data_IF_673986820511
#
_entry.id   IF_673986820511
#
_cell.length_a   1.000
_cell.length_b   1.000
_cell.length_c   1.000
_cell.angle_alpha   90.00
_cell.angle_beta   90.00
_cell.angle_gamma   90.00
#
_symmetry.space_group_name_H-M   'P 1'
#
loop_
_entity.id
_entity.type
_entity.pdbx_description
1 polymer ?
#
# COMPACT_ATOMS: atom_id res chain seq x y z
N UNK A 1 -25.72 21.11 -9.58
CA UNK A 1 -25.01 20.87 -10.37
C UNK A 1 -24.17 19.96 -10.36
N UNK A 2 -24.50 18.76 -10.11
CA UNK A 2 -23.58 17.22 -10.07
C UNK A 2 -23.54 16.41 -11.21
N UNK A 3 -24.97 16.39 -11.90
CA UNK A 3 -25.05 15.32 -13.31
C UNK A 3 -23.96 14.97 -13.83
N UNK A 4 -24.27 16.39 -14.42
CA UNK A 4 -23.06 16.38 -15.69
C UNK A 4 -21.38 16.25 -15.28
N UNK A 5 -21.04 16.79 -14.27
CA UNK A 5 -19.82 16.39 -13.75
C UNK A 5 -19.51 14.47 -13.31
N UNK A 6 -20.72 14.04 -12.91
CA UNK A 6 -20.58 12.98 -12.69
C UNK A 6 -20.52 11.85 -14.10
N UNK A 7 -21.52 12.31 -14.72
CA UNK A 7 -21.77 11.50 -16.30
C UNK A 7 -20.37 11.42 -16.81
N UNK A 8 -19.64 12.81 -16.93
CA UNK A 8 -18.28 12.96 -17.27
C UNK A 8 -17.33 11.84 -16.91
N UNK A 9 -17.23 11.96 -15.25
CA UNK A 9 -16.70 10.56 -15.03
C UNK A 9 -16.45 9.36 -15.26
N UNK A 10 -17.75 8.76 -15.06
CA UNK A 10 -18.56 7.42 -15.76
C UNK A 10 -18.08 7.16 -16.85
N UNK A 11 -18.25 7.91 -17.79
CA UNK A 11 -17.66 7.92 -18.95
C UNK A 11 -16.43 8.11 -19.14
N UNK A 12 -15.48 8.78 -18.85
CA UNK A 12 -13.62 8.80 -18.60
C UNK A 12 -13.31 7.68 -18.00
N UNK A 13 -14.13 6.63 -16.91
CA UNK A 13 -13.68 5.47 -16.15
C UNK A 13 -13.66 4.61 -17.59
N UNK A 14 -15.22 4.74 -17.87
CA UNK A 14 -15.05 3.43 -18.79
C UNK A 14 -14.66 3.26 -20.20
N UNK A 15 -14.23 4.47 -20.58
CA UNK A 15 -13.23 4.06 -21.87
C UNK A 15 -11.83 3.81 -21.19
N UNK A 16 -11.43 4.47 -20.32
CA UNK A 16 -10.53 3.68 -19.78
C UNK A 16 -10.16 2.16 -19.16
N UNK A 17 -11.38 2.00 -18.87
CA UNK A 17 -11.71 0.35 -18.15
C UNK A 17 -11.79 -0.21 -19.97
N UNK A 18 -12.34 0.34 -21.09
CA UNK A 18 -12.13 -0.59 -22.41
C UNK A 18 -11.31 -0.84 -22.87
N UNK A 19 -9.85 0.10 -22.79
CA UNK A 19 -8.76 0.22 -23.04
C UNK A 19 -7.88 -1.12 -22.64
N UNK A 20 -8.54 -0.95 -21.26
CA UNK A 20 -7.80 -1.88 -20.38
C UNK A 20 -8.04 -3.46 -20.35
N UNK A 21 -9.42 -3.60 -20.65
CA UNK A 21 -9.81 -5.01 -21.07
C UNK A 21 -9.66 -5.69 -22.41
N UNK A 22 -8.97 -4.61 -23.30
CA UNK A 22 -8.79 -4.97 -24.67
C UNK A 22 -7.37 -5.71 -24.77
N UNK A 23 -6.36 -5.01 -24.10
CA UNK A 23 -5.14 -4.99 -23.58
C UNK A 23 -4.89 -6.66 -23.38
N UNK A 24 -3.99 -7.76 -23.94
CA UNK A 24 -3.77 -8.85 -23.26
C UNK A 24 -2.86 -8.68 -21.83
N UNK A 25 -3.24 -9.44 -20.92
CA UNK A 25 -2.05 -9.31 -19.65
C UNK A 25 -1.25 -8.99 -19.78
N UNK A 26 -0.54 -8.42 -18.90
CA UNK A 26 0.94 -7.78 -18.85
C UNK A 26 2.27 -7.42 -19.79
N UNK A 27 0.52 -6.71 -20.94
CA UNK A 27 1.29 -6.02 -21.59
C UNK A 27 1.46 -4.48 -20.95
N UNK A 28 2.37 -4.19 -21.82
CA UNK A 28 2.66 -2.66 -21.40
C UNK A 28 1.75 -1.58 -21.80
N UNK A 29 0.68 -1.85 -22.39
CA UNK A 29 -0.54 -1.03 -22.81
C UNK A 29 -1.84 -1.20 -22.08
N UNK A 30 -1.33 -2.50 -21.03
CA UNK A 30 -2.81 -2.82 -20.47
C UNK A 30 -2.14 -2.17 -19.33
N UNK A 31 -0.63 -2.29 -18.83
CA UNK A 31 -0.32 -1.76 -17.40
C UNK A 31 -0.74 0.08 -17.62
N UNK A 32 -0.24 0.87 -18.15
CA UNK A 32 -0.77 2.26 -18.79
C UNK A 32 -1.96 2.28 -18.28
N UNK A 33 -2.85 1.66 -19.24
CA UNK A 33 -4.45 2.09 -19.18
C UNK A 33 -5.05 1.56 -17.88
N UNK A 34 -4.50 0.91 -17.24
CA UNK A 34 -4.70 0.02 -15.70
C UNK A 34 -4.41 1.56 -14.56
N UNK A 35 -3.05 1.90 -14.79
CA UNK A 35 -2.30 2.95 -14.15
C UNK A 35 -3.55 4.01 -14.28
N UNK A 36 -3.50 4.59 -15.62
CA UNK A 36 -4.78 5.95 -15.61
C UNK A 36 -5.86 5.57 -14.52
N UNK A 37 -6.47 4.85 -14.98
CA UNK A 37 -8.02 4.07 -14.58
C UNK A 37 -7.48 4.65 -12.99
N UNK A 38 -6.93 3.62 -12.52
CA UNK A 38 -6.64 4.08 -11.37
C UNK A 38 -6.58 5.04 -10.41
N UNK A 39 -5.31 6.27 -11.24
CA UNK A 39 -5.32 7.34 -10.70
C UNK A 39 -6.62 8.14 -11.14
N UNK A 40 -7.55 8.18 -11.74
CA UNK A 40 -8.54 8.76 -11.81
C UNK A 40 -9.54 8.40 -10.62
N UNK A 41 -9.79 7.01 -10.52
CA UNK A 41 -10.49 6.66 -9.42
C UNK A 41 -9.97 7.51 -8.35
N UNK A 42 -8.23 7.57 -8.03
CA UNK A 42 -8.25 7.80 -6.97
C UNK A 42 -8.20 9.82 -6.64
N UNK A 43 -8.17 10.27 -7.60
CA UNK A 43 -8.25 11.85 -7.75
C UNK A 43 -9.62 12.44 -7.99
N UNK A 44 -10.58 11.26 -8.20
CA UNK A 44 -12.29 11.74 -8.18
C UNK A 44 -12.92 11.76 -6.91
N UNK A 45 -12.14 11.38 -5.90
CA UNK A 45 -12.32 11.53 -4.27
C UNK A 45 -13.70 11.05 -4.10
N UNK A 46 -14.18 10.00 -4.53
CA UNK A 46 -15.65 9.13 -4.76
C UNK A 46 -15.23 7.94 -3.74
N UNK A 47 -14.11 7.36 -3.35
CA UNK A 47 -14.04 6.26 -2.66
C UNK A 47 -14.61 6.06 -1.37
N UNK A 48 -15.23 5.13 -1.12
CA UNK A 48 -15.78 5.19 -0.19
C UNK A 48 -14.79 4.67 1.10
N UNK A 49 -14.98 5.33 2.40
CA UNK A 49 -14.53 4.94 3.62
C UNK A 49 -15.54 4.04 4.69
N UNK A 50 -14.39 3.19 5.93
CA UNK A 50 -15.14 2.76 6.46
C UNK A 50 -15.86 2.96 7.33
N UNK A 51 -16.83 2.90 8.15
CA UNK A 51 -18.12 2.83 8.92
C UNK A 51 -16.99 4.07 10.05
N UNK A 52 -17.31 5.10 10.43
CA UNK A 52 -17.16 6.28 11.43
C UNK A 52 -17.06 5.60 12.94
N UNK A 53 -16.38 6.02 13.54
CA UNK A 53 -16.95 5.57 14.72
C UNK A 53 -16.86 4.36 15.68
N UNK A 54 -16.46 3.13 14.56
CA UNK A 54 -15.62 1.97 15.48
C UNK A 54 -14.72 1.84 15.79
N UNK A 55 -13.39 2.67 15.51
CA UNK A 55 -12.04 2.53 15.43
C UNK A 55 -11.54 3.82 16.28
N UNK A 56 -10.51 3.76 16.94
CA UNK A 56 -10.01 4.96 16.77
C UNK A 56 -9.42 5.90 15.83
N UNK A 57 -9.05 6.86 15.63
CA UNK A 57 -8.37 7.94 14.34
C UNK A 57 -7.24 6.88 14.06
N UNK A 58 -6.43 6.49 14.54
CA UNK A 58 -5.10 5.97 14.11
C UNK A 58 -5.73 4.51 13.51
N UNK A 59 -6.38 4.04 13.61
CA UNK A 59 -6.48 2.40 13.56
C UNK A 59 -7.48 2.84 11.91
N UNK A 60 -8.50 3.36 12.20
CA UNK A 60 -9.43 4.47 10.85
C UNK A 60 -8.40 4.46 9.73
N UNK A 61 -7.52 5.35 9.70
CA UNK A 61 -6.54 5.62 8.22
C UNK A 61 -5.84 4.40 8.12
N UNK A 62 -5.11 3.47 9.02
CA UNK A 62 -4.30 2.42 8.67
C UNK A 62 -5.19 1.56 7.76
N UNK A 63 -6.36 1.35 8.80
CA UNK A 63 -7.37 0.28 7.98
C UNK A 63 -7.84 0.39 6.80
N UNK A 64 -8.34 2.17 6.04
CA UNK A 64 -8.39 2.47 5.18
C UNK A 64 -7.44 2.23 3.91
N UNK A 65 -5.97 2.68 4.10
CA UNK A 65 -4.93 2.85 3.22
C UNK A 65 -4.99 1.20 3.12
N UNK A 66 -4.67 0.43 4.57
CA UNK A 66 -4.23 -1.39 3.95
C UNK A 66 -5.73 -1.64 3.01
N UNK A 67 -6.82 -1.60 3.13
CA UNK A 67 -8.08 -1.73 2.37
C UNK A 67 -7.59 -1.03 0.75
N UNK A 68 -7.26 0.00 0.79
CA UNK A 68 -7.07 0.96 -0.83
C UNK A 68 -5.86 -0.15 -0.90
N UNK A 69 -5.05 -0.50 -0.66
CA UNK A 69 -3.62 -1.37 -1.56
C UNK A 69 -4.16 -2.67 -2.04
N UNK A 70 -5.35 -3.11 -1.15
CA UNK A 70 -5.08 -4.81 -1.71
C UNK A 70 -6.39 -4.38 -2.65
N UNK A 71 -7.52 -3.58 -2.38
CA UNK A 71 -8.21 -3.08 -3.42
C UNK A 71 -7.64 -2.78 -4.78
N UNK A 72 -6.36 -1.93 -5.02
CA UNK A 72 -5.76 -1.71 -6.38
C UNK A 72 -5.22 -2.66 -6.79
N UNK A 73 -4.22 -3.44 -5.50
CA UNK A 73 -3.59 -4.89 -6.45
C UNK A 73 -4.53 -5.87 -7.01
N UNK A 74 -6.16 -6.13 -6.32
CA UNK A 74 -6.97 -6.74 -6.95
C UNK A 74 -7.51 -6.10 -8.54
N UNK A 75 -7.59 -4.84 -8.46
CA UNK A 75 -7.84 -4.16 -9.75
C UNK A 75 -6.67 -4.80 -10.73
N UNK A 76 -5.77 -4.34 -10.45
CA UNK A 76 -4.35 -4.72 -11.01
C UNK A 76 -4.73 -5.90 -11.84
N UNK A 77 -5.01 -7.20 -11.06
CA UNK A 77 -4.32 -8.64 -11.32
C UNK A 77 -5.54 -9.33 -11.64
N UNK A 78 -7.25 -8.41 -11.70
CA UNK A 78 -8.40 -9.16 -11.52
C UNK A 78 -9.90 -8.40 -12.74
N UNK A 79 -8.99 -7.81 -13.06
CA UNK A 79 -9.87 -6.21 -13.99
C UNK A 79 -11.12 -6.91 -14.84
N UNK A 80 -10.13 -7.94 -15.44
CA UNK A 80 -11.13 -9.18 -16.63
C UNK A 80 -12.35 -9.36 -15.86
N UNK A 81 -12.57 -9.26 -14.19
CA UNK A 81 -13.77 -9.75 -13.80
C UNK A 81 -14.75 -8.33 -13.38
N UNK A 82 -14.22 -7.27 -14.37
CA UNK A 82 -15.13 -6.06 -14.47
C UNK A 82 -16.22 -6.23 -15.39
N UNK A 83 -17.47 -5.99 -15.04
CA UNK A 83 -19.01 -6.52 -15.97
C UNK A 83 -19.39 -4.91 -15.99
N UNK A 84 -19.21 -4.18 -17.43
CA UNK A 84 -19.82 -2.45 -17.43
C UNK A 84 -21.11 -2.74 -17.69
N UNK A 85 -22.03 -4.03 -17.84
CA UNK A 85 -23.44 -3.96 -18.15
C UNK A 85 -24.04 -4.25 -16.81
N UNK A 86 -23.44 -4.28 -15.60
CA UNK A 86 -23.72 -4.71 -14.01
C UNK A 86 -23.62 -3.55 -12.94
N UNK A 87 -22.79 -2.42 -13.19
CA UNK A 87 -22.76 -1.63 -12.62
C UNK A 87 -21.71 -0.56 -13.35
N UNK A 88 -21.10 0.57 -12.83
CA UNK A 88 -20.30 1.58 -13.20
C UNK A 88 -18.94 1.43 -12.45
N UNK A 89 -17.53 1.98 -12.78
CA UNK A 89 -16.57 1.56 -12.54
C UNK A 89 -16.65 1.74 -11.21
N UNK A 90 -16.91 2.90 -10.36
CA UNK A 90 -16.83 3.88 -8.84
C UNK A 90 -17.67 2.78 -8.34
N UNK A 91 -19.20 2.30 -8.45
CA UNK A 91 -20.12 1.77 -8.30
C UNK A 91 -18.88 0.10 -7.61
N UNK A 92 -18.91 -0.41 -8.49
CA UNK A 92 -17.84 -1.73 -8.62
C UNK A 92 -16.89 -1.38 -7.44
N UNK A 93 -15.84 -0.70 -7.50
CA UNK A 93 -15.24 -0.42 -6.39
C UNK A 93 -15.33 -0.24 -5.13
N UNK A 94 -16.21 0.80 -4.93
CA UNK A 94 -16.93 0.68 -3.49
C UNK A 94 -17.61 -0.42 -2.75
N UNK A 95 -18.23 -0.98 -3.58
CA UNK A 95 -18.91 -2.54 -3.52
C UNK A 95 -17.65 -3.47 -2.82
N UNK A 96 -16.54 -2.98 -3.60
CA UNK A 96 -15.99 -4.21 -3.30
C UNK A 96 -14.80 -4.12 -2.00
N UNK A 97 -15.12 -2.27 -1.73
CA UNK A 97 -14.32 -1.77 -0.64
C UNK A 97 -15.22 -2.27 0.46
N UNK A 98 -16.76 -1.77 0.70
CA UNK A 98 -17.73 -1.93 1.58
C UNK A 98 -17.86 -3.87 1.92
N UNK A 99 -17.62 -4.45 0.99
CA UNK A 99 -18.37 -5.99 1.11
C UNK A 99 -17.03 -6.88 1.61
N UNK A 100 -15.54 -6.31 0.91
CA UNK A 100 -14.66 -7.45 1.16
C UNK A 100 -13.55 -6.64 2.07
N UNK A 101 -12.84 -5.89 1.18
CA UNK A 101 -11.95 -5.09 1.28
C UNK A 101 -11.61 -4.31 2.92
N UNK A 102 -12.60 -3.78 3.24
CA UNK A 102 -12.35 -3.44 4.88
C UNK A 102 -12.61 -4.44 5.88
N UNK A 103 -13.30 -5.53 5.88
CA UNK A 103 -13.46 -6.64 6.74
C UNK A 103 -11.73 -7.11 6.95
N UNK A 104 -11.20 -7.87 5.41
CA UNK A 104 -9.73 -7.90 5.32
C UNK A 104 -9.03 -6.98 5.99
N UNK A 105 -9.07 -6.02 6.19
CA UNK A 105 -8.33 -4.91 6.28
C UNK A 105 -8.51 -4.78 7.73
N UNK A 106 -9.60 -4.66 8.57
CA UNK A 106 -10.11 -4.68 9.98
C UNK A 106 -8.63 -6.02 10.55
N UNK A 107 -8.78 -7.38 9.82
CA UNK A 107 -8.70 -8.45 10.49
C UNK A 107 -7.15 -8.15 10.54
N UNK A 108 -6.74 -7.81 9.37
CA UNK A 108 -4.92 -7.58 9.11
C UNK A 108 -4.67 -6.73 9.84
N UNK A 109 -5.14 -5.94 10.00
CA UNK A 109 -4.72 -4.06 11.07
C UNK A 109 -4.55 -4.84 12.06
N UNK A 110 -5.79 -5.41 13.14
CA UNK A 110 -5.57 -5.74 14.37
C UNK A 110 -4.62 -7.13 14.64
N UNK A 111 -4.68 -7.77 13.84
CA UNK A 111 -3.43 -9.28 14.08
C UNK A 111 -2.04 -8.68 13.77
N UNK A 112 -1.94 -7.66 13.18
CA UNK A 112 -0.62 -7.28 13.12
C UNK A 112 -0.19 -6.46 14.58
N UNK A 113 -0.95 -6.16 15.30
CA UNK A 113 -0.64 -5.17 16.32
C UNK A 113 -0.63 -6.14 17.25
N UNK A 114 -1.60 -7.37 17.46
CA UNK A 114 -1.76 -8.24 18.78
C UNK A 114 0.00 -8.85 18.40
N UNK A 115 0.56 -9.44 17.24
CA UNK A 115 1.87 -9.82 17.11
C UNK A 115 3.12 -8.76 17.54
N UNK A 116 2.80 -7.60 17.13
CA UNK A 116 3.86 -6.33 17.99
C UNK A 116 4.07 -5.98 19.28
N UNK A 117 2.47 -6.00 20.11
CA UNK A 117 2.43 -6.07 21.66
C UNK A 117 3.46 -7.49 21.61
N UNK A 118 2.78 -8.39 21.43
CA UNK A 118 3.67 -9.97 21.96
C UNK A 118 5.12 -9.24 21.95
N UNK A 119 5.97 -9.07 21.08
CA UNK A 119 6.90 -9.48 20.54
C UNK A 119 8.09 -8.23 21.55
N UNK A 120 7.60 -7.55 21.99
CA UNK A 120 8.27 -6.41 22.62
C UNK A 120 8.02 -7.03 24.51
N UNK A 121 7.65 -7.76 25.21
CA UNK A 121 7.26 -8.02 26.42
C UNK A 121 8.45 -9.23 27.11
N UNK A 122 9.28 -9.61 26.06
CA UNK A 122 10.25 -11.15 26.40
C UNK A 122 11.55 -11.19 26.38
N UNK A 123 12.46 -9.80 26.26
CA UNK A 123 13.88 -10.51 26.38
C UNK A 123 14.43 -8.86 26.49
N UNK A 124 14.41 -7.57 27.36
CA UNK A 124 15.13 -6.95 27.19
C UNK A 124 15.99 -7.01 29.00
N UNK A 125 16.85 -7.82 29.26
CA UNK A 125 17.98 -7.94 30.24
C UNK A 125 18.43 -6.43 29.94
N UNK A 126 18.08 -5.55 30.57
CA UNK A 126 18.85 -4.06 30.90
C UNK A 126 19.98 -4.64 31.31
N UNK A 127 21.17 -4.42 30.69
CA UNK A 127 22.42 -4.37 31.21
C UNK A 127 22.76 -3.37 32.51
N UNK A 128 23.22 -3.57 33.45
CA UNK A 128 23.22 -2.29 34.59
C UNK A 128 24.43 -1.19 34.43
N UNK A 129 24.73 -1.27 33.34
CA UNK A 129 25.48 -0.25 32.43
C UNK A 129 24.90 -0.04 31.01
N UNK A 130 24.69 0.98 30.65
CA UNK A 130 24.73 0.87 29.20
C UNK A 130 25.96 1.65 28.68
N UNK A 131 26.57 0.43 28.09
CA UNK A 131 28.10 0.85 27.30
C UNK A 131 27.84 2.08 26.54
N UNK A 132 28.38 2.85 26.55
CA UNK A 132 28.37 4.07 25.58
C UNK A 132 29.08 3.62 24.26
N UNK A 133 27.57 3.51 23.36
CA UNK A 133 27.28 2.75 22.01
C UNK A 133 28.55 4.23 20.82
N UNK A 134 28.84 5.15 21.45
CA UNK A 134 29.63 6.13 21.02
C UNK A 134 30.91 5.68 21.46
N UNK A 135 31.66 5.28 22.74
CA UNK A 135 32.86 4.89 22.66
C UNK A 135 33.15 3.37 22.01
N UNK A 136 32.42 2.91 22.20
CA UNK A 136 32.45 1.66 21.33
C UNK A 136 32.56 2.00 19.63
N UNK A 137 31.47 2.68 19.27
CA UNK A 137 31.85 3.07 17.73
C UNK A 137 33.15 3.69 17.12
N UNK A 138 33.76 4.37 17.98
CA UNK A 138 34.73 5.13 18.39
C UNK A 138 36.38 3.84 18.37
N UNK A 139 36.22 3.03 18.98
CA UNK A 139 37.06 2.11 19.34
C UNK A 139 37.09 1.13 17.92
N UNK A 140 35.94 0.37 18.01
CA UNK A 140 35.84 -0.22 16.36
C UNK A 140 36.21 0.65 15.15
N UNK A 141 36.54 1.93 14.88
CA UNK A 141 36.87 2.81 13.68
C UNK A 141 37.97 2.82 14.16
N UNK A 142 38.60 2.93 15.33
CA UNK A 142 40.11 3.07 15.29
C UNK A 142 40.96 1.74 14.80
N UNK A 143 40.32 0.50 15.66
CA UNK A 143 41.08 -0.68 15.57
C UNK A 143 40.68 -1.18 14.14
N UNK A 144 39.88 -0.64 13.35
CA UNK A 144 39.60 -1.28 12.17
C UNK A 144 40.01 -2.80 11.77
N UNK A 145 39.00 -3.90 12.78
CA UNK A 145 39.38 -5.17 12.75
C UNK A 145 39.46 -6.59 11.88
N UNK A 146 38.66 -5.27 10.56
CA UNK A 146 38.28 -5.72 9.69
C UNK A 146 38.59 -5.31 8.79
N UNK A 147 39.55 -4.65 8.37
CA UNK A 147 40.17 -3.84 7.58
C UNK A 147 39.20 -3.05 6.26
N UNK A 148 38.12 -3.18 6.56
CA UNK A 148 36.85 -2.54 5.95
C UNK A 148 37.09 -0.78 5.01
N UNK A 149 37.89 0.09 5.81
CA UNK A 149 38.39 1.21 5.30
C UNK A 149 39.08 1.07 4.64
N UNK A 150 40.24 0.46 4.65
CA UNK A 150 41.61 0.25 3.80
C UNK A 150 40.74 -0.70 2.30
N UNK A 151 40.18 -1.28 2.16
CA UNK A 151 39.92 -1.77 1.08
C UNK A 151 39.10 -1.33 0.17
N UNK A 152 38.44 -0.03 0.29
CA UNK A 152 37.51 0.05 -0.51
C UNK A 152 38.28 1.80 -1.10
N UNK A 153 39.79 2.21 -0.72
CA UNK A 153 39.99 3.08 -1.57
C UNK A 153 41.24 3.18 -2.40
N UNK A 154 42.03 1.79 -2.55
CA UNK A 154 43.23 1.58 -2.96
C UNK A 154 43.41 0.63 -3.98
N UNK A 155 41.83 -0.77 -4.25
CA UNK A 155 42.36 -1.28 -5.19
C UNK A 155 40.98 -1.58 -6.45
N UNK A 156 40.05 -0.43 -6.76
CA UNK A 156 39.53 0.36 -7.69
C UNK A 156 39.81 0.64 -9.00
N UNK A 157 40.99 0.18 -9.29
CA UNK A 157 41.53 0.46 -10.56
C UNK A 157 42.15 -0.53 -11.02
N UNK A 158 41.21 -1.53 -12.19
CA UNK A 158 41.75 -1.94 -13.65
C UNK A 158 40.14 -2.62 -14.22
#
# INVERSE_FOLDING_TARGET
MNQTARDKLDKQLLELAMVALVGQPLTHGRRVALSRLINAIFLSGKLCRPQSGKFTFNFYEDIYHEALQELLLYICQYFDKYDAKRASIMAWVNFLLERRFFSEAVAKVLGRREITEVTIQDNLVVPEKPEDLTEIIKEYIALDPENLWFFRHFYGGY
#
